data_IF_220885648157
#
_entry.id   IF_220885648157
#
_cell.length_a   1.000
_cell.length_b   1.000
_cell.length_c   1.000
_cell.angle_alpha   90.00
_cell.angle_beta   90.00
_cell.angle_gamma   90.00
#
_symmetry.space_group_name_H-M   'P 1'
#
loop_
_entity.id
_entity.type
_entity.pdbx_description
1 polymer ?
#
# COMPACT_ATOMS: atom_id res chain seq x y z
N UNK A 1 -85.45 36.34 14.37
CA UNK A 1 -85.98 34.69 14.96
C UNK A 1 -84.99 34.24 15.37
N UNK A 2 -84.53 33.92 16.46
CA UNK A 2 -85.19 32.93 17.45
C UNK A 2 -85.13 32.13 16.77
N UNK A 3 -84.52 30.22 16.99
CA UNK A 3 -84.25 30.28 19.08
C UNK A 3 -84.01 29.28 18.78
N UNK A 4 -83.01 28.87 19.47
CA UNK A 4 -82.86 27.86 21.10
C UNK A 4 -82.86 26.80 20.76
N UNK A 5 -82.78 25.60 21.52
CA UNK A 5 -82.96 24.41 22.14
C UNK A 5 -81.93 23.04 21.55
N UNK A 6 -81.27 22.89 22.09
CA UNK A 6 -80.80 22.03 23.42
C UNK A 6 -81.04 20.07 23.22
N UNK A 7 -80.03 19.60 23.48
CA UNK A 7 -80.08 18.32 23.99
C UNK A 7 -78.67 18.08 23.94
N UNK A 8 -77.79 17.93 24.89
CA UNK A 8 -77.96 16.83 26.53
C UNK A 8 -78.07 15.95 26.52
N UNK A 9 -76.97 15.11 26.16
CA UNK A 9 -77.20 13.77 27.78
C UNK A 9 -75.75 13.69 28.00
N UNK A 10 -75.09 14.24 29.09
CA UNK A 10 -75.08 13.86 30.64
C UNK A 10 -74.28 12.57 30.69
N UNK A 11 -72.82 12.90 31.78
CA UNK A 11 -72.60 11.61 32.86
C UNK A 11 -71.97 12.53 33.68
N UNK A 12 -72.92 13.19 34.53
CA UNK A 12 -73.05 13.87 36.65
C UNK A 12 -72.66 12.53 37.10
N UNK A 13 -71.80 12.47 37.58
CA UNK A 13 -71.70 13.24 38.85
C UNK A 13 -70.54 12.85 39.87
N UNK A 14 -69.46 13.60 40.66
CA UNK A 14 -69.39 13.85 42.27
C UNK A 14 -67.64 14.93 42.15
N UNK A 15 -67.87 15.86 42.76
CA UNK A 15 -67.54 16.71 43.96
C UNK A 15 -66.39 16.17 44.69
N UNK A 16 -65.74 16.70 45.11
CA UNK A 16 -65.23 18.47 45.65
C UNK A 16 -63.97 18.67 45.89
N UNK A 17 -64.00 20.18 46.29
CA UNK A 17 -62.74 20.73 46.93
C UNK A 17 -61.28 20.47 46.40
N UNK A 18 -60.56 21.40 45.65
CA UNK A 18 -59.98 22.60 46.02
C UNK A 18 -59.50 23.51 45.59
N UNK A 19 -59.63 24.70 45.75
CA UNK A 19 -59.11 25.76 44.79
C UNK A 19 -58.06 26.45 44.82
N UNK A 20 -57.05 26.47 43.76
CA UNK A 20 -55.45 26.90 43.23
C UNK A 20 -55.44 28.44 42.84
N UNK A 21 -55.32 28.90 42.84
CA UNK A 21 -55.26 30.59 42.94
C UNK A 21 -54.25 30.78 41.67
N UNK A 22 -54.84 31.18 40.73
CA UNK A 22 -54.05 31.79 39.51
C UNK A 22 -53.47 33.18 40.45
N UNK A 23 -52.21 32.92 41.02
CA UNK A 23 -51.14 34.27 41.28
C UNK A 23 -50.99 34.66 39.93
N UNK A 24 -51.69 35.85 39.81
CA UNK A 24 -51.07 37.12 39.01
C UNK A 24 -50.02 37.75 40.26
N UNK A 25 -48.86 36.99 39.84
CA UNK A 25 -46.90 37.90 40.63
C UNK A 25 -47.67 39.28 39.74
N UNK A 26 -48.09 40.21 40.11
CA UNK A 26 -47.64 41.46 39.20
C UNK A 26 -46.98 42.33 40.37
N UNK A 27 -45.71 42.60 39.23
CA UNK A 27 -44.75 43.38 40.00
C UNK A 27 -45.07 45.02 39.89
N UNK A 28 -45.54 45.21 41.16
CA UNK A 28 -46.30 47.24 41.39
C UNK A 28 -44.72 47.53 41.67
N UNK A 29 -44.93 48.62 40.79
CA UNK A 29 -44.06 49.40 41.29
C UNK A 29 -44.37 50.69 41.47
N UNK A 30 -44.03 51.19 43.32
CA UNK A 30 -44.39 52.65 44.12
C UNK A 30 -44.28 53.78 43.29
N UNK A 31 -42.83 53.76 42.20
CA UNK A 31 -42.73 55.07 41.74
C UNK A 31 -42.09 54.58 40.27
N UNK A 32 -41.96 56.04 39.20
CA UNK A 32 -41.47 55.82 38.24
C UNK A 32 -39.85 55.09 38.11
N UNK A 33 -39.38 55.64 39.66
CA UNK A 33 -37.98 55.49 39.49
C UNK A 33 -37.30 53.88 40.14
N UNK A 34 -38.26 53.14 40.65
CA UNK A 34 -38.14 51.98 41.25
C UNK A 34 -38.33 50.96 40.03
N UNK A 35 -39.57 51.26 39.14
CA UNK A 35 -39.00 50.53 38.01
C UNK A 35 -37.93 50.69 36.94
N UNK A 36 -37.40 52.29 36.58
CA UNK A 36 -36.39 52.70 36.06
C UNK A 36 -35.28 51.50 36.64
N UNK A 37 -34.89 51.47 38.09
CA UNK A 37 -34.04 50.66 38.21
C UNK A 37 -34.24 49.32 37.97
N UNK A 38 -35.60 48.65 37.95
CA UNK A 38 -35.42 46.97 38.27
C UNK A 38 -35.44 47.03 36.21
N UNK A 39 -35.78 47.73 35.32
CA UNK A 39 -35.38 47.42 34.25
C UNK A 39 -34.11 47.10 34.11
N UNK A 40 -33.22 48.55 34.28
CA UNK A 40 -31.86 48.70 34.16
C UNK A 40 -31.00 47.27 34.83
N UNK A 41 -31.53 46.69 35.99
CA UNK A 41 -31.07 45.56 36.74
C UNK A 41 -31.19 44.00 35.74
N UNK A 42 -32.78 44.12 34.94
CA UNK A 42 -32.66 43.32 33.82
C UNK A 42 -32.12 43.41 32.53
N UNK A 43 -31.86 44.41 32.12
CA UNK A 43 -31.11 44.89 30.79
C UNK A 43 -29.76 44.34 31.30
N UNK A 44 -29.05 44.88 32.47
CA UNK A 44 -27.58 44.71 32.68
C UNK A 44 -27.39 43.30 32.50
N UNK A 45 -28.56 42.46 33.07
CA UNK A 45 -28.04 41.00 33.16
C UNK A 45 -28.77 40.53 31.84
N UNK A 46 -29.22 41.29 31.45
CA UNK A 46 -29.68 40.31 29.95
C UNK A 46 -28.69 40.39 28.32
N UNK A 47 -27.90 41.66 28.91
CA UNK A 47 -26.62 42.14 28.75
C UNK A 47 -25.21 41.17 28.67
N UNK A 48 -24.88 41.09 29.92
CA UNK A 48 -24.25 40.15 30.79
C UNK A 48 -24.23 38.78 30.35
N UNK A 49 -25.72 37.84 30.25
CA UNK A 49 -26.24 36.92 29.71
C UNK A 49 -25.49 36.41 28.53
N UNK A 50 -25.85 37.50 27.41
CA UNK A 50 -25.97 37.66 26.01
C UNK A 50 -24.18 37.81 25.92
N UNK A 51 -23.49 38.86 26.25
CA UNK A 51 -21.96 38.93 26.49
C UNK A 51 -21.03 37.16 26.62
N UNK A 52 -21.87 36.88 28.03
CA UNK A 52 -21.22 35.29 28.66
C UNK A 52 -21.28 34.27 27.20
N UNK A 53 -23.23 34.42 26.66
CA UNK A 53 -22.70 33.10 25.60
C UNK A 53 -22.28 33.60 24.67
N UNK A 54 -22.06 34.88 23.89
CA UNK A 54 -21.51 35.16 22.70
C UNK A 54 -20.08 34.83 22.86
N UNK A 55 -19.12 35.07 24.14
CA UNK A 55 -17.76 34.89 24.50
C UNK A 55 -17.68 33.19 24.49
N UNK A 56 -18.10 32.97 25.07
CA UNK A 56 -18.72 30.78 25.09
C UNK A 56 -18.40 30.43 23.47
N UNK A 57 -19.33 31.03 23.05
CA UNK A 57 -19.97 30.66 21.41
C UNK A 57 -18.57 30.79 20.54
N UNK A 58 -17.81 32.63 20.77
CA UNK A 58 -16.20 32.82 20.18
C UNK A 58 -15.31 31.40 20.73
N UNK A 59 -15.62 31.12 22.07
CA UNK A 59 -14.31 30.54 22.28
C UNK A 59 -14.66 28.66 21.78
N UNK A 60 -15.36 28.08 21.13
CA UNK A 60 -15.85 27.20 21.00
C UNK A 60 -15.78 27.29 19.35
N UNK A 61 -15.94 28.56 18.72
CA UNK A 61 -15.84 28.23 17.38
C UNK A 61 -14.10 28.11 16.71
N UNK A 62 -13.57 28.95 18.17
CA UNK A 62 -12.02 29.21 17.63
C UNK A 62 -10.95 27.97 18.04
N UNK A 63 -12.11 26.69 19.56
CA UNK A 63 -11.32 25.51 19.37
C UNK A 63 -11.28 24.65 18.76
N UNK A 64 -13.10 24.22 17.93
CA UNK A 64 -12.99 24.35 16.86
C UNK A 64 -12.35 24.20 15.38
N UNK A 65 -12.11 25.35 14.78
CA UNK A 65 -11.47 25.64 14.47
C UNK A 65 -10.02 25.14 13.81
N UNK A 66 -9.71 25.85 15.15
CA UNK A 66 -8.24 25.44 15.56
C UNK A 66 -8.02 23.65 15.64
N UNK A 67 -8.90 22.79 15.97
CA UNK A 67 -9.04 21.08 15.88
C UNK A 67 -8.83 20.90 14.62
N UNK A 68 -10.05 21.41 14.08
CA UNK A 68 -10.02 21.19 12.41
C UNK A 68 -8.50 21.21 11.87
N UNK A 69 -8.13 22.75 11.74
CA UNK A 69 -6.64 22.83 11.44
C UNK A 69 -5.75 21.96 11.71
N UNK A 70 -5.65 21.38 13.03
CA UNK A 70 -4.35 20.77 13.90
C UNK A 70 -4.87 19.09 13.12
N UNK A 71 -6.10 18.94 12.75
CA UNK A 71 -5.99 17.63 12.20
C UNK A 71 -5.67 17.50 11.20
N UNK A 72 -6.01 18.36 9.86
CA UNK A 72 -5.71 19.09 8.30
C UNK A 72 -4.17 18.75 8.59
N UNK A 73 -3.35 19.60 9.30
CA UNK A 73 -1.77 19.41 9.19
C UNK A 73 -1.01 18.22 9.95
N UNK A 74 -1.82 17.45 10.76
CA UNK A 74 -1.31 16.31 11.31
C UNK A 74 -2.11 14.99 10.10
N UNK A 75 -2.63 15.07 9.39
CA UNK A 75 -3.26 14.09 8.85
C UNK A 75 -2.29 14.27 7.10
N UNK A 76 -2.00 15.67 6.90
CA UNK A 76 -0.83 15.70 5.94
C UNK A 76 0.69 15.63 6.34
N UNK A 77 0.75 15.63 7.31
CA UNK A 77 2.23 15.14 7.72
C UNK A 77 2.41 13.81 8.22
N UNK A 78 1.00 13.11 8.46
CA UNK A 78 1.37 11.75 8.22
C UNK A 78 1.56 10.82 7.04
N UNK A 79 0.76 11.49 6.18
CA UNK A 79 0.87 11.25 4.63
C UNK A 79 1.87 11.44 4.08
N UNK A 80 2.75 12.56 4.23
CA UNK A 80 4.03 12.75 3.99
C UNK A 80 4.95 12.09 4.43
N UNK A 81 4.79 11.34 5.53
CA UNK A 81 5.74 10.77 6.55
C UNK A 81 5.77 9.05 6.29
N UNK A 82 4.44 8.82 5.69
CA UNK A 82 4.06 7.49 4.91
C UNK A 82 4.29 7.12 3.53
N UNK A 83 4.52 8.39 3.00
CA UNK A 83 5.62 8.71 1.72
C UNK A 83 6.81 8.19 1.27
N UNK A 84 7.28 9.09 2.55
CA UNK A 84 8.91 9.65 2.78
C UNK A 84 9.38 7.85 3.23
N UNK A 85 8.36 6.99 4.17
CA UNK A 85 8.51 5.64 4.61
C UNK A 85 8.25 4.40 3.60
N UNK A 86 7.44 4.40 2.51
CA UNK A 86 7.01 4.12 1.41
C UNK A 86 8.41 3.91 0.67
N UNK A 87 9.22 5.10 0.36
CA UNK A 87 9.70 5.74 -0.79
C UNK A 87 11.58 4.79 0.06
N UNK A 88 11.78 5.43 1.03
CA UNK A 88 12.71 4.69 1.90
C UNK A 88 12.76 3.14 1.65
N UNK A 89 11.66 2.77 2.12
CA UNK A 89 11.04 1.07 2.21
C UNK A 89 11.49 0.05 0.71
N UNK A 90 11.28 1.33 0.02
CA UNK A 90 11.44 0.76 -1.69
C UNK A 90 13.19 0.61 -2.01
N UNK A 91 13.46 1.97 -1.60
CA UNK A 91 15.17 2.04 -2.02
C UNK A 91 15.48 1.16 -1.28
N UNK A 92 15.62 0.80 0.20
CA UNK A 92 16.20 -0.77 1.05
C UNK A 92 16.15 -1.90 0.24
N UNK A 93 14.80 -2.40 -0.51
CA UNK A 93 14.59 -3.23 -0.89
C UNK A 93 14.94 -3.38 -2.14
N UNK A 94 15.34 -2.29 -3.32
CA UNK A 94 15.69 -2.05 -4.29
C UNK A 94 17.71 -2.36 -3.83
N UNK A 95 18.28 -2.10 -3.00
CA UNK A 95 19.71 -1.99 -2.63
C UNK A 95 19.64 -3.34 -1.91
N UNK A 96 18.82 -4.34 -1.25
CA UNK A 96 19.19 -5.24 -0.58
C UNK A 96 18.77 -6.75 -1.68
N UNK A 97 18.14 -6.33 -3.09
CA UNK A 97 18.46 -6.72 -4.01
C UNK A 97 19.19 -6.67 -4.65
N UNK A 98 19.89 -5.72 -4.85
CA UNK A 98 21.37 -5.25 -5.96
C UNK A 98 22.36 -5.99 -5.34
N UNK A 99 22.43 -5.89 -3.84
CA UNK A 99 23.61 -6.66 -2.98
C UNK A 99 23.28 -8.18 -3.35
N UNK A 100 22.38 -8.73 -2.92
CA UNK A 100 22.07 -9.97 -2.99
C UNK A 100 22.16 -10.76 -4.60
N UNK A 101 21.83 -9.61 -5.34
CA UNK A 101 22.30 -9.80 -6.92
C UNK A 101 23.87 -10.00 -6.78
N UNK A 102 24.63 -8.95 -6.51
CA UNK A 102 26.21 -9.13 -6.37
C UNK A 102 26.51 -10.36 -5.98
N UNK A 103 26.39 -10.59 -4.57
CA UNK A 103 26.80 -12.09 -4.17
C UNK A 103 26.08 -13.02 -4.48
N UNK A 104 25.13 -13.37 -5.26
CA UNK A 104 24.83 -14.45 -5.88
C UNK A 104 25.62 -14.65 -7.61
N UNK A 105 25.95 -13.38 -8.08
CA UNK A 105 26.83 -13.65 -8.81
C UNK A 105 28.64 -14.12 -8.61
N UNK A 106 28.85 -13.62 -7.70
CA UNK A 106 29.84 -13.64 -6.97
C UNK A 106 30.01 -15.61 -7.02
N UNK A 107 28.95 -16.02 -6.20
CA UNK A 107 28.65 -17.69 -6.14
C UNK A 107 28.54 -18.57 -7.34
N UNK A 108 27.67 -17.79 -8.06
CA UNK A 108 28.02 -18.19 -9.63
C UNK A 108 29.06 -18.74 -9.98
N UNK A 109 29.67 -17.34 -10.20
CA UNK A 109 31.43 -17.65 -10.64
C UNK A 109 32.15 -18.05 -9.85
N UNK A 110 32.25 -18.36 -8.30
CA UNK A 110 32.72 -19.34 -8.04
C UNK A 110 32.59 -21.42 -7.90
N UNK A 111 31.38 -21.25 -8.50
CA UNK A 111 30.63 -22.44 -8.65
C UNK A 111 31.19 -22.84 -10.39
N UNK A 112 31.67 -22.03 -10.60
CA UNK A 112 31.95 -21.97 -12.24
C UNK A 112 31.09 -22.44 -13.32
N UNK A 113 29.72 -21.58 -13.34
CA UNK A 113 28.64 -21.50 -13.70
C UNK A 113 28.10 -20.02 -14.10
N UNK A 114 27.54 -19.90 -14.97
CA UNK A 114 27.05 -18.42 -15.95
C UNK A 114 26.76 -17.03 -15.21
N UNK A 115 27.40 -16.49 -15.04
CA UNK A 115 27.09 -15.75 -13.97
C UNK A 115 25.85 -14.51 -14.70
N UNK A 116 25.31 -14.83 -15.82
CA UNK A 116 24.21 -13.81 -16.38
C UNK A 116 23.33 -13.22 -15.70
N UNK A 117 23.23 -12.10 -15.73
CA UNK A 117 21.70 -11.16 -15.26
C UNK A 117 20.36 -11.88 -15.31
N UNK A 118 19.92 -12.64 -16.27
CA UNK A 118 19.00 -13.41 -16.32
C UNK A 118 19.02 -14.75 -15.49
N UNK A 119 20.19 -15.52 -15.57
CA UNK A 119 20.13 -16.63 -14.53
C UNK A 119 19.88 -16.04 -13.11
N UNK A 120 21.10 -14.90 -12.62
CA UNK A 120 20.75 -14.67 -11.39
C UNK A 120 19.36 -14.40 -10.78
N UNK A 121 18.47 -13.57 -12.25
CA UNK A 121 17.04 -13.23 -11.66
C UNK A 121 16.22 -14.32 -11.52
N UNK A 122 16.75 -15.86 -12.28
CA UNK A 122 15.76 -16.56 -11.96
C UNK A 122 15.70 -17.58 -10.60
N UNK A 123 17.85 -17.52 -10.33
CA UNK A 123 18.14 -18.16 -9.47
C UNK A 123 17.45 -17.00 -7.78
N UNK A 124 17.71 -16.20 -8.10
CA UNK A 124 17.33 -14.67 -6.72
C UNK A 124 16.02 -15.06 -5.95
N UNK A 125 16.39 -15.35 -4.79
CA UNK A 125 14.46 -15.57 -3.72
C UNK A 125 15.33 -14.31 -2.62
N UNK A 126 14.28 -14.41 -2.14
CA UNK A 126 14.06 -12.94 -0.86
C UNK A 126 15.15 -13.57 0.42
N UNK A 127 16.08 -14.56 0.46
CA UNK A 127 16.93 -15.46 1.26
C UNK A 127 17.59 -16.04 0.53
N UNK A 128 19.12 -15.94 1.07
CA UNK A 128 20.54 -16.17 0.57
C UNK A 128 20.22 -17.67 0.59
N UNK A 129 20.17 -18.06 1.33
CA UNK A 129 20.19 -19.75 2.20
C UNK A 129 19.82 -20.17 0.77
N UNK A 130 18.28 -20.19 0.20
CA UNK A 130 17.16 -20.53 -1.06
C UNK A 130 18.35 -20.25 -1.75
N UNK A 131 18.50 -18.90 -2.33
CA UNK A 131 19.53 -18.64 -3.59
C UNK A 131 20.38 -20.05 -3.35
N UNK A 132 21.13 -19.60 -2.98
CA UNK A 132 22.59 -20.75 -2.65
C UNK A 132 21.97 -22.18 -2.73
N UNK A 133 21.14 -22.77 -2.24
CA UNK A 133 20.24 -23.94 -2.44
C UNK A 133 19.63 -24.20 -3.83
N UNK A 134 19.08 -22.84 -4.24
CA UNK A 134 18.84 -23.08 -5.87
C UNK A 134 20.49 -23.09 -7.02
N UNK A 135 21.56 -22.89 -6.44
CA UNK A 135 22.44 -22.50 -7.65
C UNK A 135 23.11 -23.98 -6.86
N UNK A 136 23.14 -24.54 -6.32
CA UNK A 136 23.78 -25.89 -5.61
C UNK A 136 22.68 -27.10 -6.70
N UNK A 137 21.10 -26.99 -6.84
CA UNK A 137 20.76 -27.74 -7.49
C UNK A 137 20.71 -27.65 -8.83
N UNK A 138 20.90 -26.11 -9.18
CA UNK A 138 21.13 -26.27 -10.99
C UNK A 138 22.85 -26.77 -11.13
N UNK A 139 23.71 -26.44 -10.55
CA UNK A 139 25.22 -27.28 -10.55
C UNK A 139 25.12 -28.73 -10.87
N UNK A 140 24.18 -29.19 -9.96
CA UNK A 140 23.60 -30.83 -10.12
C UNK A 140 23.20 -31.04 -11.54
N UNK A 141 22.04 -30.41 -11.84
CA UNK A 141 21.02 -30.86 -13.11
C UNK A 141 21.92 -30.89 -14.65
N UNK A 142 23.05 -29.10 -14.32
CA UNK A 142 23.86 -29.05 -15.44
C UNK A 142 25.07 -30.46 -15.82
N UNK A 143 25.44 -30.35 -14.39
CA UNK A 143 26.50 -31.41 -14.54
C UNK A 143 26.31 -32.79 -15.07
N UNK A 144 25.11 -33.14 -14.31
CA UNK A 144 23.98 -34.73 -15.31
C UNK A 144 23.64 -34.27 -16.29
N UNK A 145 23.47 -33.44 -16.83
CA UNK A 145 23.21 -33.17 -18.53
C UNK A 145 24.46 -32.94 -18.97
N UNK A 146 25.31 -32.60 -18.56
CA UNK A 146 26.97 -32.58 -19.41
C UNK A 146 27.48 -33.84 -19.86
N UNK A 147 27.53 -34.59 -18.47
CA UNK A 147 27.72 -35.95 -18.17
C UNK A 147 27.35 -36.99 -19.13
N UNK A 148 25.68 -36.92 -19.24
CA UNK A 148 25.22 -37.64 -20.61
C UNK A 148 25.37 -37.41 -21.68
N UNK A 149 25.98 -36.03 -22.01
CA UNK A 149 25.60 -35.62 -23.39
C UNK A 149 27.32 -35.81 -23.31
N UNK A 150 28.07 -36.05 -22.75
CA UNK A 150 29.85 -36.47 -23.33
C UNK A 150 29.81 -38.37 -23.00
N UNK A 151 28.88 -38.79 -22.14
CA UNK A 151 28.74 -39.98 -22.24
C UNK A 151 28.54 -40.69 -24.13
N UNK A 152 27.06 -39.86 -24.43
CA UNK A 152 27.06 -40.05 -25.80
C UNK A 152 27.76 -39.87 -26.60
N UNK A 153 28.50 -38.48 -26.91
CA UNK A 153 29.39 -38.31 -27.76
C UNK A 153 30.41 -39.36 -27.55
N UNK A 154 31.04 -40.07 -26.38
CA UNK A 154 32.25 -41.10 -26.23
C UNK A 154 31.53 -42.24 -26.85
N UNK A 155 30.02 -42.57 -26.63
CA UNK A 155 29.96 -43.91 -27.74
C UNK A 155 29.63 -43.56 -28.95
N UNK A 156 29.95 -42.33 -29.57
CA UNK A 156 29.75 -41.86 -30.90
C UNK A 156 30.94 -42.26 -31.21
N UNK A 157 31.69 -43.24 -32.42
CA UNK A 157 32.05 -43.65 -32.91
C UNK A 157 33.01 -42.69 -33.42
N UNK A 158 34.30 -41.97 -33.58
CA UNK A 158 35.17 -41.05 -34.07
C UNK A 158 34.92 -41.47 -35.67
N UNK A 159 35.08 -40.21 -36.33
CA UNK A 159 34.58 -41.01 -37.68
C UNK A 159 35.94 -41.53 -37.85
N UNK A 160 36.13 -42.97 -38.58
CA UNK A 160 37.65 -43.26 -38.21
C UNK A 160 38.18 -42.06 -39.42
N UNK A 161 39.25 -41.47 -39.02
CA UNK A 161 39.78 -41.03 -40.16
C UNK A 161 40.16 -42.27 -40.81
N UNK A 162 39.17 -42.33 -42.37
CA UNK A 162 39.58 -43.52 -43.43
C UNK A 162 41.10 -42.15 -44.06
N UNK A 163 41.94 -43.34 -43.21
CA UNK A 163 43.15 -43.09 -44.12
C UNK A 163 42.73 -43.45 -45.41
N UNK A 164 42.20 -43.00 -46.04
CA UNK A 164 42.17 -42.67 -47.80
C UNK A 164 43.67 -42.95 -47.87
N UNK A 165 43.99 -43.90 -47.89
CA UNK A 165 45.12 -44.77 -48.64
C UNK A 165 44.44 -44.93 -49.93
N UNK A 166 45.62 -43.97 -50.77
CA UNK A 166 45.57 -43.50 -52.10
C UNK A 166 45.90 -44.90 -52.57
N UNK A 167 45.41 -45.89 -52.79
CA UNK A 167 45.91 -47.06 -53.33
C UNK A 167 45.92 -46.89 -54.94
N UNK A 168 45.79 -45.55 -55.20
CA UNK A 168 45.79 -45.02 -56.67
C UNK A 168 47.12 -44.12 -57.05
N UNK A 169 48.10 -44.36 -56.32
CA UNK A 169 49.32 -43.94 -56.58
C UNK A 169 49.74 -44.72 -58.00
N UNK A 170 49.36 -44.70 -59.22
CA UNK A 170 50.06 -45.32 -60.19
C UNK A 170 50.83 -44.46 -60.00
N UNK A 171 51.98 -45.37 -60.02
CA UNK A 171 54.24 -45.31 -59.82
C UNK A 171 54.04 -43.86 -61.49
N UNK A 172 54.94 -42.87 -61.58
CA UNK A 172 55.46 -42.41 -62.35
C UNK A 172 55.62 -42.82 -63.63
N UNK A 173 56.55 -44.44 -63.44
CA UNK A 173 56.73 -45.02 -63.86
C UNK A 173 55.83 -45.84 -64.72
N UNK A 174 54.62 -45.87 -64.50
CA UNK A 174 53.68 -47.09 -65.15
C UNK A 174 52.77 -46.09 -66.12
N UNK A 175 52.70 -44.83 -65.30
CA UNK A 175 52.12 -43.78 -66.24
C UNK A 175 52.42 -43.40 -67.55
N UNK A 176 54.23 -43.20 -67.26
CA UNK A 176 55.10 -43.23 -68.64
C UNK A 176 54.91 -44.26 -69.43
N UNK A 177 54.91 -45.87 -68.95
CA UNK A 177 54.91 -46.90 -69.90
C UNK A 177 53.56 -47.08 -70.14
N UNK A 178 52.31 -46.24 -70.04
CA UNK A 178 51.20 -46.67 -70.48
C UNK A 178 51.16 -45.38 -71.90
N UNK A 179 51.74 -44.34 -71.67
CA UNK A 179 51.39 -43.56 -72.71
C UNK A 179 52.87 -43.14 -73.67
N UNK A 180 53.71 -44.61 -73.48
CA UNK A 180 55.12 -44.42 -74.49
C UNK A 180 54.71 -44.23 -75.67
N UNK A 181 54.92 -43.08 -76.43
CA UNK A 181 54.35 -43.21 -77.87
C UNK A 181 55.72 -44.04 -78.96
N UNK A 182 56.78 -44.62 -78.62
CA UNK A 182 57.58 -45.18 -79.19
C UNK A 182 58.30 -46.40 -78.64
N UNK A 183 57.75 -47.85 -79.21
CA UNK A 183 58.70 -48.91 -78.80
C UNK A 183 59.85 -49.14 -79.22
#
# INVERSE_FOLDING_TARGET
>A
MENNDSQNEVVEEQNEDKQAETKKDGISFESQSELDSFMDKKVSKAIETARSKWEEEAKEREDKAKKLARMTEADRIKAEQADRDKELSKREQELKRLEYSIQAKSTLAEAGLPNEDELVSLILSDDVETTNNNINYLKKVIADSVNKRVDELSKQKTPNASSTKLSGAVSISELAQKNRVIK
#
